data_IF_817717053838
#
_entry.id   IF_817717053838
#
_cell.length_a   1.000
_cell.length_b   1.000
_cell.length_c   1.000
_cell.angle_alpha   90.00
_cell.angle_beta   90.00
_cell.angle_gamma   90.00
#
_symmetry.space_group_name_H-M   'P 1'
#
loop_
_entity.id
_entity.type
_entity.pdbx_description
1 polymer ?
#
# COMPACT_ATOMS: atom_id res chain seq x y z
N UNK A 1 12.68 -10.57 -4.42
CA UNK A 1 12.39 -9.37 -4.39
C UNK A 1 12.44 -8.83 -3.13
N UNK A 2 13.20 -7.92 -1.97
CA UNK A 2 13.22 -7.60 -0.79
C UNK A 2 11.67 -6.90 -0.84
N UNK A 3 11.34 -6.50 0.48
CA UNK A 3 9.92 -5.78 0.30
C UNK A 3 10.54 -4.10 0.18
N UNK A 4 11.90 -3.91 0.48
CA UNK A 4 12.48 -2.51 0.61
C UNK A 4 12.62 -2.30 -1.06
N UNK A 5 12.49 -3.36 -1.79
CA UNK A 5 12.53 -2.78 -3.36
C UNK A 5 11.36 -2.56 -4.02
N UNK A 6 10.17 -2.98 -3.01
CA UNK A 6 9.16 -2.88 -3.68
C UNK A 6 8.52 -1.52 -3.37
N UNK A 7 8.95 -1.00 -2.02
CA UNK A 7 8.51 0.45 -1.39
C UNK A 7 9.19 1.07 -2.68
N UNK A 8 11.17 1.04 -2.71
CA UNK A 8 11.42 2.08 -3.53
C UNK A 8 10.97 2.01 -4.64
N UNK A 9 10.29 1.38 -5.46
CA UNK A 9 9.62 1.54 -6.66
C UNK A 9 8.74 2.02 -6.65
N UNK A 10 7.46 1.79 -5.65
CA UNK A 10 6.81 2.84 -5.42
C UNK A 10 6.66 3.82 -5.25
N UNK A 11 7.58 4.25 -4.79
CA UNK A 11 8.33 5.69 -4.28
C UNK A 11 8.21 6.50 -5.22
N UNK A 12 9.40 6.06 -6.89
CA UNK A 12 10.04 5.98 -7.51
C UNK A 12 8.37 6.83 -8.55
N UNK A 13 7.44 5.95 -8.62
CA UNK A 13 6.63 6.23 -9.47
C UNK A 13 5.37 6.85 -8.71
N UNK A 14 5.37 7.36 -7.56
CA UNK A 14 3.77 8.16 -7.06
C UNK A 14 4.33 8.78 -5.91
N UNK A 15 5.29 8.85 -5.02
CA UNK A 15 5.76 9.69 -4.40
C UNK A 15 5.44 11.28 -4.46
N UNK A 16 5.58 11.79 -5.75
CA UNK A 16 5.97 13.18 -6.13
C UNK A 16 3.82 13.55 -6.03
N UNK A 17 3.50 12.79 -6.49
CA UNK A 17 1.58 12.82 -6.64
C UNK A 17 1.69 13.15 -4.99
N UNK A 18 1.79 11.98 -4.61
CA UNK A 18 1.21 11.51 -3.48
C UNK A 18 1.28 12.84 -2.45
N UNK A 19 2.89 13.27 -2.18
CA UNK A 19 3.71 14.69 -1.29
C UNK A 19 2.80 15.64 -1.81
N UNK A 20 2.13 15.79 -3.46
CA UNK A 20 1.39 16.81 -3.25
C UNK A 20 0.40 16.87 -3.31
N UNK A 21 -0.64 15.57 -2.81
CA UNK A 21 -2.01 15.40 -2.14
C UNK A 21 -2.50 15.02 -0.53
N UNK A 22 -1.02 14.86 -0.09
CA UNK A 22 -0.86 14.85 1.23
C UNK A 22 -1.32 13.47 1.80
N UNK A 23 -1.00 13.30 2.88
CA UNK A 23 -1.26 12.42 4.01
C UNK A 23 -2.54 12.02 4.03
N UNK A 24 -3.69 12.65 4.15
CA UNK A 24 -4.84 12.36 4.59
C UNK A 24 -6.00 12.01 3.44
N UNK A 25 -5.63 12.96 2.03
CA UNK A 25 -6.27 12.62 1.01
C UNK A 25 -5.77 11.17 0.56
N UNK A 26 -3.55 10.84 0.02
CA UNK A 26 -3.62 9.34 0.53
C UNK A 26 -4.39 8.30 1.23
N UNK A 27 -4.28 8.56 2.60
CA UNK A 27 -5.03 7.89 3.26
C UNK A 27 -6.42 7.52 2.73
N UNK A 28 -7.25 8.34 2.06
CA UNK A 28 -8.82 8.03 1.91
C UNK A 28 -9.01 7.23 0.37
N UNK A 29 -7.60 7.44 -0.38
CA UNK A 29 -7.04 5.84 -1.26
C UNK A 29 -7.02 4.76 -0.95
N UNK A 30 -6.19 4.66 0.64
CA UNK A 30 -5.68 3.63 0.77
C UNK A 30 -7.42 2.97 1.57
N UNK A 31 -8.61 3.78 2.32
CA UNK A 31 -9.60 3.31 2.84
C UNK A 31 -10.78 2.81 1.30
N UNK A 32 -10.41 3.20 0.01
CA UNK A 32 -11.68 3.26 -1.40
C UNK A 32 -10.78 1.98 -1.17
N UNK A 33 -9.48 1.53 -1.31
CA UNK A 33 -9.27 -0.29 -1.73
C UNK A 33 -9.62 -1.12 -0.98
N UNK A 34 -9.25 -0.55 0.37
CA UNK A 34 -10.49 -1.45 1.50
C UNK A 34 -11.43 -1.83 1.04
N UNK A 35 -12.03 -0.76 0.77
CA UNK A 35 -13.44 -1.05 0.74
C UNK A 35 -13.85 -1.89 -0.85
N UNK A 36 -13.05 -1.67 -1.80
CA UNK A 36 -12.64 -2.72 -3.41
C UNK A 36 -12.83 -3.96 -2.82
N UNK A 37 -11.36 -3.95 -2.29
CA UNK A 37 -10.88 -5.79 -1.92
C UNK A 37 -12.13 -6.53 -1.03
N UNK A 38 -12.94 -5.73 -0.25
CA UNK A 38 -14.48 -5.61 0.90
C UNK A 38 -15.73 -6.78 -0.66
N UNK A 39 -15.74 -5.73 -1.43
CA UNK A 39 -16.40 -6.54 -2.90
C UNK A 39 -15.91 -7.34 -3.37
N UNK A 40 -14.32 -7.25 -3.43
CA UNK A 40 -14.31 -8.73 -4.42
C UNK A 40 -14.32 -10.08 -3.24
N UNK A 41 -14.30 -9.52 -2.23
CA UNK A 41 -14.20 -10.93 -1.34
C UNK A 41 -15.61 -11.28 -1.01
N UNK A 42 -16.83 -10.70 -0.93
CA UNK A 42 -17.94 -10.47 -1.43
C UNK A 42 -18.49 -11.48 -2.04
N UNK A 43 -17.70 -10.90 -3.74
CA UNK A 43 -17.69 -11.40 -4.94
C UNK A 43 -17.09 -13.17 -5.23
N UNK A 44 -16.53 -13.47 -4.60
CA UNK A 44 -15.52 -14.45 -4.39
C UNK A 44 -14.70 -14.40 -5.83
N UNK A 45 -14.66 -13.90 -6.43
CA UNK A 45 -13.33 -13.60 -7.50
C UNK A 45 -12.41 -13.33 -7.40
N UNK A 46 -11.51 -14.61 -7.65
CA UNK A 46 -9.94 -14.71 -7.12
C UNK A 46 -8.95 -13.73 -7.99
N UNK A 47 -9.47 -13.36 -9.01
CA UNK A 47 -8.72 -12.52 -10.02
C UNK A 47 -8.75 -10.58 -9.33
N UNK A 48 -9.92 -10.60 -9.24
CA UNK A 48 -10.54 -8.95 -8.31
C UNK A 48 -9.20 -9.04 -6.56
N UNK A 49 -9.87 -10.17 -6.07
CA UNK A 49 -9.12 -10.53 -4.76
C UNK A 49 -7.52 -9.93 -4.65
N UNK A 50 -6.76 -10.72 -5.94
CA UNK A 50 -5.65 -10.52 -6.21
C UNK A 50 -5.27 -9.43 -6.59
N UNK A 51 -5.90 -8.34 -7.54
CA UNK A 51 -5.72 -7.05 -8.22
C UNK A 51 -5.85 -6.17 -6.62
N UNK A 52 -7.26 -6.01 -5.98
CA UNK A 52 -7.55 -5.25 -4.49
C UNK A 52 -5.98 -5.54 -3.47
N UNK A 53 -5.98 -6.68 -3.31
CA UNK A 53 -4.81 -7.15 -2.12
C UNK A 53 -3.44 -6.44 -2.61
N UNK A 54 -3.04 -6.59 -4.11
CA UNK A 54 -1.96 -5.52 -4.56
C UNK A 54 -1.86 -3.91 -4.41
N UNK A 55 -3.51 -3.66 -4.63
CA UNK A 55 -3.57 -2.15 -4.22
C UNK A 55 -3.89 -1.37 -2.88
N UNK A 56 -3.88 -2.03 -2.19
CA UNK A 56 -4.09 -2.21 -0.74
C UNK A 56 -2.74 -2.16 -0.04
N UNK A 57 -2.07 -2.78 -0.79
CA UNK A 57 -0.45 -3.11 -0.25
C UNK A 57 0.04 -1.80 -0.76
N UNK A 58 0.12 -1.27 -1.57
CA UNK A 58 0.72 0.03 -2.87
C UNK A 58 0.25 0.82 -2.12
N UNK A 59 -0.75 1.06 -1.42
CA UNK A 59 -1.42 2.33 -1.32
C UNK A 59 -0.76 2.40 0.33
N UNK A 60 -0.55 1.69 1.38
CA UNK A 60 -0.34 1.05 2.58
C UNK A 60 1.26 1.57 2.25
N UNK A 61 1.98 1.24 1.09
CA UNK A 61 3.77 1.37 0.98
C UNK A 61 3.76 3.31 0.58
N UNK A 62 2.74 3.85 -0.56
CA UNK A 62 2.90 4.97 -0.36
C UNK A 62 2.32 5.84 0.29
N UNK A 63 1.75 5.37 2.27
CA UNK A 63 1.65 6.06 2.87
C UNK A 63 3.25 5.95 3.88
N UNK A 64 3.68 4.44 4.17
CA UNK A 64 5.15 4.84 4.86
C UNK A 64 5.78 5.64 4.28
N UNK A 65 5.75 5.73 2.74
CA UNK A 65 6.96 6.50 2.08
C UNK A 65 6.91 8.03 2.57
N UNK A 66 5.37 8.22 2.36
CA UNK A 66 5.16 9.72 3.03
C UNK A 66 5.81 10.43 3.99
N UNK A 67 5.64 8.83 4.76
CA UNK A 67 6.39 8.99 6.51
C UNK A 67 7.77 8.68 6.97
N UNK A 68 8.70 8.60 5.94
CA UNK A 68 9.54 7.85 5.71
C UNK A 68 9.98 6.88 6.43
N UNK A 69 9.02 5.80 6.49
CA UNK A 69 8.83 4.51 7.50
C UNK A 69 9.65 3.80 6.48
N UNK A 70 10.42 2.66 6.63
CA UNK A 70 10.90 1.74 5.99
C UNK A 70 10.28 0.05 6.80
N UNK A 71 8.96 -0.33 5.77
CA UNK A 71 8.47 -1.11 6.15
C UNK A 71 8.55 -2.47 6.11
N UNK A 72 10.15 -2.82 5.79
CA UNK A 72 10.77 -4.31 5.58
C UNK A 72 11.41 -4.31 7.02
N UNK A 73 11.54 -3.28 7.65
CA UNK A 73 12.61 -3.28 9.08
C UNK A 73 11.16 -3.23 10.07
N UNK A 74 10.22 -2.56 9.84
CA UNK A 74 9.17 -2.21 10.66
C UNK A 74 8.36 -3.62 10.32
N UNK A 75 8.50 -4.53 9.96
CA UNK A 75 7.50 -5.70 9.73
C UNK A 75 8.70 -6.81 10.29
N UNK A 76 10.17 -6.82 10.41
CA UNK A 76 11.01 -7.35 10.94
C UNK A 76 10.49 -7.07 12.49
N UNK A 77 10.80 -5.53 12.91
CA UNK A 77 10.63 -5.70 14.55
C UNK A 77 9.54 -6.10 15.10
N UNK A 78 8.46 -5.84 14.13
CA UNK A 78 7.01 -6.64 15.03
C UNK A 78 6.80 -8.00 14.70
N UNK A 79 7.12 -8.91 13.65
CA UNK A 79 6.65 -10.25 13.86
C UNK A 79 7.92 -10.66 14.10
N UNK A 80 9.15 -10.28 14.94
CA UNK A 80 10.20 -10.73 14.62
C UNK A 80 10.87 -12.08 13.62
N UNK A 81 10.86 -11.55 12.57
CA UNK A 81 11.68 -12.14 11.15
C UNK A 81 12.99 -11.84 10.52
#
# INVERSE_FOLDING_TARGET
MELKQIQDKMKEMYYAKDSERGIYATFTWLVEEVGELAEALLSDNTESIQEELADVLAWTLSIANLKGIDMEEAIKKKYKL
#
